data_IF_233374517890
#
_entry.id   IF_233374517890
#
_cell.length_a   1.000
_cell.length_b   1.000
_cell.length_c   1.000
_cell.angle_alpha   90.00
_cell.angle_beta   90.00
_cell.angle_gamma   90.00
#
_symmetry.space_group_name_H-M   'P 1'
#
loop_
_entity.id
_entity.type
_entity.pdbx_description
1 polymer ?
#
# COMPACT_ATOMS: atom_id res chain seq x y z
N UNK A 1 18.04 -7.76 -21.43
CA UNK A 1 16.33 -7.96 -22.16
C UNK A 1 15.71 -9.38 -21.27
N UNK A 2 16.13 -10.34 -20.73
CA UNK A 2 15.52 -11.31 -20.15
C UNK A 2 14.09 -10.93 -18.87
N UNK A 3 14.20 -10.25 -18.15
CA UNK A 3 13.71 -9.73 -16.86
C UNK A 3 12.44 -8.43 -17.49
N UNK A 4 12.48 -7.65 -18.63
CA UNK A 4 11.69 -6.02 -18.73
C UNK A 4 10.55 -7.63 -19.38
N UNK A 5 10.87 -8.66 -20.34
CA UNK A 5 9.84 -9.74 -20.91
C UNK A 5 9.17 -10.75 -19.94
N UNK A 6 9.43 -10.69 -18.81
CA UNK A 6 8.97 -11.45 -17.81
C UNK A 6 8.33 -10.64 -17.09
N UNK A 7 8.77 -9.42 -17.02
CA UNK A 7 8.04 -8.51 -16.07
C UNK A 7 6.56 -7.53 -16.52
N UNK A 8 6.83 -7.85 -18.29
CA UNK A 8 5.26 -7.56 -19.02
C UNK A 8 4.69 -8.94 -19.35
N UNK A 9 5.12 -9.94 -19.11
CA UNK A 9 4.16 -11.05 -19.24
C UNK A 9 3.54 -11.28 -17.58
N UNK A 10 3.83 -11.18 -16.49
CA UNK A 10 3.58 -10.86 -15.61
C UNK A 10 2.50 -9.96 -15.50
N UNK A 11 2.84 -9.28 -15.52
CA UNK A 11 1.59 -8.16 -15.81
C UNK A 11 0.19 -8.38 -16.72
N UNK A 12 0.55 -8.52 -17.98
CA UNK A 12 -0.74 -9.36 -18.47
C UNK A 12 -1.56 -10.49 -18.13
N UNK A 13 -0.62 -11.45 -17.42
CA UNK A 13 -1.52 -12.13 -16.79
C UNK A 13 -1.98 -11.72 -15.26
N UNK A 14 -1.60 -10.83 -14.88
CA UNK A 14 -2.16 -10.21 -13.40
C UNK A 14 -3.49 -9.23 -13.86
N UNK A 15 -3.29 -9.03 -14.85
CA UNK A 15 -4.46 -8.38 -15.78
C UNK A 15 -5.79 -9.23 -16.35
N UNK A 16 -5.16 -10.60 -16.66
CA UNK A 16 -6.56 -11.07 -16.97
C UNK A 16 -6.70 -12.30 -16.14
N UNK A 17 -6.07 -12.89 -14.93
CA UNK A 17 -6.18 -13.48 -14.06
C UNK A 17 -7.48 -12.96 -13.00
N UNK A 18 -8.52 -13.88 -12.86
CA UNK A 18 -9.68 -13.62 -11.86
C UNK A 18 -8.92 -13.41 -10.64
N UNK A 19 -9.57 -12.93 -9.67
CA UNK A 19 -9.28 -12.02 -8.72
C UNK A 19 -8.68 -13.32 -7.58
N UNK A 20 -9.60 -14.29 -7.71
CA UNK A 20 -9.46 -15.81 -7.10
C UNK A 20 -8.07 -16.30 -7.06
N UNK A 21 -7.47 -15.92 -8.34
CA UNK A 21 -5.92 -16.38 -8.64
C UNK A 21 -4.71 -15.21 -8.61
N UNK A 22 -5.02 -14.02 -8.66
CA UNK A 22 -4.22 -13.03 -8.17
C UNK A 22 -4.42 -13.33 -6.19
N UNK A 23 -5.37 -13.76 -5.76
CA UNK A 23 -4.95 -13.71 -4.39
C UNK A 23 -4.32 -15.01 -3.58
N UNK A 24 -4.61 -16.03 -4.58
CA UNK A 24 -3.44 -16.96 -4.68
C UNK A 24 -1.95 -16.72 -4.73
N UNK A 25 -1.72 -16.26 -5.66
CA UNK A 25 -0.33 -15.47 -6.17
C UNK A 25 0.04 -14.52 -4.78
N UNK A 26 -0.34 -13.81 -4.18
CA UNK A 26 -0.22 -12.72 -3.51
C UNK A 26 -0.02 -14.07 -1.91
N UNK A 27 -0.67 -14.71 -2.05
CA UNK A 27 -0.92 -15.55 -0.65
C UNK A 27 0.64 -16.53 -0.62
N UNK A 28 0.94 -17.28 -1.80
CA UNK A 28 2.05 -17.91 -2.21
C UNK A 28 3.33 -17.05 -1.80
N UNK A 29 3.08 -15.55 -2.58
CA UNK A 29 4.09 -14.87 -2.25
C UNK A 29 4.52 -14.20 -0.69
N UNK A 30 3.08 -14.18 0.19
CA UNK A 30 3.26 -13.80 1.39
C UNK A 30 4.38 -14.14 2.39
N UNK A 31 4.88 -14.62 2.12
CA UNK A 31 6.11 -14.96 2.78
C UNK A 31 7.32 -14.81 2.38
N UNK A 32 7.50 -14.59 1.12
CA UNK A 32 8.46 -14.25 0.42
C UNK A 32 8.75 -12.42 0.45
N UNK A 33 7.38 -11.88 0.20
CA UNK A 33 7.20 -10.25 0.91
C UNK A 33 7.81 -9.90 2.12
N UNK A 34 6.49 -10.53 2.82
CA UNK A 34 7.10 -10.57 4.64
C UNK A 34 8.28 -10.37 4.69
N UNK A 35 9.47 -11.62 4.63
CA UNK A 35 10.74 -11.84 4.74
C UNK A 35 11.67 -11.08 4.13
N UNK A 36 11.25 -10.46 3.05
CA UNK A 36 12.39 -9.38 3.00
C UNK A 36 12.03 -7.74 2.83
N UNK A 37 10.93 -7.69 3.33
CA UNK A 37 10.17 -6.54 3.54
C UNK A 37 9.68 -6.03 4.63
N UNK A 38 10.05 -7.21 5.94
CA UNK A 38 9.67 -6.57 7.51
C UNK A 38 10.01 -5.40 7.67
N UNK A 39 9.11 -4.31 7.52
CA UNK A 39 9.10 -2.83 8.14
C UNK A 39 9.47 -2.73 9.48
N UNK A 40 10.35 -2.52 10.27
CA UNK A 40 10.90 -2.96 11.39
C UNK A 40 10.12 -1.60 11.78
N UNK A 41 9.21 -1.16 12.77
CA UNK A 41 9.09 -0.59 13.42
C UNK A 41 9.82 0.20 14.28
N UNK A 42 10.76 1.24 14.38
CA UNK A 42 11.28 1.98 14.97
C UNK A 42 10.55 3.32 15.65
N UNK A 43 11.72 3.85 16.84
CA UNK A 43 11.17 4.51 17.68
C UNK A 43 11.02 6.29 16.96
N UNK A 44 11.86 6.90 15.56
CA UNK A 44 11.36 7.71 14.98
C UNK A 44 10.23 7.60 14.20
N UNK A 45 9.73 6.28 13.86
CA UNK A 45 8.45 6.33 13.52
C UNK A 45 7.23 6.50 14.17
N UNK A 46 7.17 6.10 15.69
CA UNK A 46 6.37 6.30 16.93
C UNK A 46 6.41 7.84 17.19
N UNK A 47 7.65 8.59 16.86
CA UNK A 47 7.34 9.61 17.18
C UNK A 47 6.67 10.96 16.04
N UNK A 48 7.04 10.14 14.94
CA UNK A 48 5.98 11.03 13.64
C UNK A 48 4.55 10.96 13.63
N UNK A 49 4.41 9.09 14.28
CA UNK A 49 2.90 9.41 14.78
C UNK A 49 2.24 9.73 15.85
N UNK A 50 3.14 9.93 16.81
CA UNK A 50 2.55 10.90 18.26
C UNK A 50 2.53 12.71 17.59
N UNK A 51 3.56 12.95 16.96
CA UNK A 51 3.29 14.02 16.38
C UNK A 51 2.23 14.63 15.63
N UNK A 52 1.65 13.81 14.69
CA UNK A 52 0.96 13.87 13.64
C UNK A 52 -0.65 13.54 14.34
N UNK A 53 -1.09 12.93 15.37
CA UNK A 53 -1.72 12.92 16.13
C UNK A 53 -2.04 14.12 17.25
N UNK A 54 -0.75 14.93 17.52
CA UNK A 54 -1.12 16.23 18.66
C UNK A 54 -1.38 17.11 17.11
N UNK A 55 -1.07 17.40 15.89
CA UNK A 55 -1.54 18.16 15.09
C UNK A 55 -2.94 18.11 15.01
N UNK A 56 -3.38 16.87 14.55
CA UNK A 56 -4.95 16.50 14.69
C UNK A 56 -5.64 17.00 15.70
N UNK A 57 -5.63 16.28 17.04
CA UNK A 57 -6.19 17.29 18.18
C UNK A 57 -6.34 18.07 17.62
N UNK A 58 -5.17 19.40 17.47
CA UNK A 58 -5.23 20.69 17.57
C UNK A 58 -6.12 21.55 16.15
N UNK A 59 -6.44 20.45 15.51
CA UNK A 59 -6.93 21.06 14.52
C UNK A 59 -6.59 21.44 13.40
N UNK A 60 -4.96 21.32 13.25
CA UNK A 60 -3.85 22.10 12.59
C UNK A 60 -4.16 20.92 10.98
N UNK A 61 -4.04 19.47 11.12
CA UNK A 61 -4.35 18.69 10.09
C UNK A 61 -5.34 17.80 10.15
N UNK A 62 -6.24 17.73 9.10
CA UNK A 62 -7.37 16.84 8.67
C UNK A 62 -6.77 15.17 8.59
N UNK A 63 -7.42 14.95 9.01
CA UNK A 63 -7.10 13.18 8.96
C UNK A 63 -8.26 12.88 7.76
N UNK A 64 -8.08 11.50 7.31
CA UNK A 64 -8.95 10.88 6.38
C UNK A 64 -8.92 9.43 6.82
N UNK A 65 -10.12 9.24 6.46
CA UNK A 65 -10.48 7.59 6.49
C UNK A 65 -9.29 6.61 5.29
N UNK A 66 -9.44 5.64 5.46
CA UNK A 66 -8.71 4.65 4.20
C UNK A 66 -9.52 4.89 3.13
N UNK A 67 -11.10 4.84 3.15
CA UNK A 67 -12.16 5.12 2.17
C UNK A 67 -11.72 6.82 1.24
N UNK A 68 -11.32 7.26 2.54
CA UNK A 68 -11.57 9.02 2.02
C UNK A 68 -10.69 9.38 0.89
N UNK A 69 -9.61 8.49 1.48
CA UNK A 69 -7.57 8.65 1.02
C UNK A 69 -7.96 7.98 -0.43
N UNK A 70 -8.57 6.80 -0.35
CA UNK A 70 -8.78 6.05 -1.99
C UNK A 70 -9.57 6.96 -3.15
N UNK A 71 -10.65 7.85 -2.02
CA UNK A 71 -11.67 8.49 -3.38
C UNK A 71 -10.56 10.30 -3.29
N UNK A 72 -9.70 10.42 -2.79
CA UNK A 72 -8.88 11.44 -3.24
C UNK A 72 -8.02 11.23 -4.17
N UNK A 73 -7.71 9.93 -4.15
CA UNK A 73 -6.07 9.18 -5.07
C UNK A 73 -7.17 8.89 -6.17
N UNK A 74 -8.53 8.66 -6.33
CA UNK A 74 -9.37 8.55 -7.85
C UNK A 74 -10.13 9.94 -7.86
N UNK A 75 -8.99 10.98 -7.26
CA UNK A 75 -9.86 12.19 -7.85
C UNK A 75 -11.81 12.46 -7.71
N UNK A 76 -12.29 11.71 -7.06
CA UNK A 76 -13.50 11.65 -6.62
C UNK A 76 -14.26 12.13 -5.67
N UNK A 77 -13.43 12.64 -4.69
CA UNK A 77 -13.07 13.57 -3.24
C UNK A 77 -11.88 14.54 -3.66
N UNK A 78 -12.19 15.92 -3.56
CA UNK A 78 -11.76 16.90 -3.17
C UNK A 78 -10.65 17.11 -1.71
N UNK A 79 -9.71 17.54 -1.84
CA UNK A 79 -8.84 17.81 -0.28
C UNK A 79 -9.18 19.18 0.00
#
# INVERSE_FOLDING_TARGET
>A
MTSTAIRKRLITYLSDAEDNKIKAIYTLLENEIENEKSFVLTKDHLEILDKERELHLNGVTDSYSKQDALDIIKGIKVL
#
